data_IF_768067897416
#
_entry.id   IF_768067897416
#
_cell.length_a   1.000
_cell.length_b   1.000
_cell.length_c   1.000
_cell.angle_alpha   90.00
_cell.angle_beta   90.00
_cell.angle_gamma   90.00
#
_symmetry.space_group_name_H-M   'P 1'
#
loop_
_entity.id
_entity.type
_entity.pdbx_description
1 polymer ?
#
# COMPACT_ATOMS: atom_id res chain seq x y z
N UNK A 1 -4.13 -12.27 24.34
CA UNK A 1 -3.24 -12.92 23.89
C UNK A 1 -2.98 -14.29 23.88
N UNK A 2 -3.47 -14.80 22.90
CA UNK A 2 -3.33 -16.55 22.84
C UNK A 2 -2.09 -16.89 23.14
N UNK A 3 -1.19 -17.49 23.43
CA UNK A 3 -0.21 -17.91 24.03
C UNK A 3 0.36 -19.33 23.29
N UNK A 4 -0.72 -20.29 23.48
CA UNK A 4 -0.80 -21.82 23.10
C UNK A 4 -1.89 -22.61 23.47
N UNK A 5 -1.93 -23.93 23.40
CA UNK A 5 -3.31 -24.53 23.30
C UNK A 5 -2.86 -25.81 24.45
N UNK A 6 -4.16 -25.86 25.49
CA UNK A 6 -3.75 -27.37 26.21
C UNK A 6 -3.32 -28.41 25.56
N UNK A 7 -2.52 -29.21 25.78
CA UNK A 7 -2.30 -30.75 25.29
C UNK A 7 -3.57 -31.69 25.67
N UNK A 8 -3.56 -32.49 24.40
CA UNK A 8 -4.89 -33.55 24.16
C UNK A 8 -5.30 -33.56 22.50
N UNK A 9 -6.17 -34.11 22.37
CA UNK A 9 -6.62 -33.99 21.59
C UNK A 9 -7.30 -32.68 20.48
N UNK A 10 -7.45 -32.10 19.09
CA UNK A 10 -7.87 -31.46 18.93
C UNK A 10 -8.69 -30.75 19.01
N UNK A 11 -10.06 -31.88 19.23
CA UNK A 11 -11.33 -31.03 19.63
C UNK A 11 -11.38 -30.87 21.17
N UNK A 12 -10.36 -31.11 21.47
CA UNK A 12 -9.71 -30.92 23.34
C UNK A 12 -9.52 -29.87 24.18
N UNK A 13 -8.28 -29.27 22.65
CA UNK A 13 -7.74 -27.91 23.27
C UNK A 13 -8.53 -27.32 23.75
N UNK A 14 -8.01 -25.93 24.37
CA UNK A 14 -8.48 -24.83 24.95
C UNK A 14 -7.38 -23.87 24.62
N UNK A 15 -7.68 -22.91 24.53
CA UNK A 15 -6.58 -21.74 24.19
C UNK A 15 -5.86 -21.15 25.14
N UNK A 16 -4.67 -21.48 26.08
CA UNK A 16 -4.23 -20.77 26.90
C UNK A 16 -3.99 -19.16 26.64
N UNK A 17 -3.90 -18.86 27.22
CA UNK A 17 -3.93 -16.78 27.35
C UNK A 17 -3.02 -16.55 28.01
N UNK A 18 -2.45 -14.97 28.08
CA UNK A 18 -1.54 -14.30 28.77
C UNK A 18 -2.77 -14.21 30.69
N UNK A 19 -3.72 -13.76 30.31
CA UNK A 19 -4.51 -14.08 31.69
C UNK A 19 -4.33 -15.40 32.36
N UNK A 20 -4.45 -16.60 31.90
CA UNK A 20 -4.36 -17.73 32.56
C UNK A 20 -2.60 -17.97 33.22
N UNK A 21 -1.85 -17.05 32.65
CA UNK A 21 -0.58 -17.04 33.18
C UNK A 21 -0.30 -16.02 34.08
N UNK A 22 -1.14 -15.22 34.68
CA UNK A 22 -1.11 -14.25 34.83
C UNK A 22 0.08 -12.77 34.81
N UNK A 23 0.44 -13.49 33.37
CA UNK A 23 1.62 -12.27 32.65
C UNK A 23 0.90 -10.99 31.94
N UNK A 24 -0.28 -10.95 31.75
CA UNK A 24 -1.19 -9.95 31.36
C UNK A 24 0.01 -8.39 32.18
N UNK A 25 0.22 -8.40 33.42
CA UNK A 25 0.88 -6.98 34.25
C UNK A 25 1.97 -6.46 33.58
N UNK A 26 3.09 -8.02 33.97
CA UNK A 26 4.09 -7.53 33.02
C UNK A 26 4.49 -7.49 31.20
N UNK A 27 3.47 -7.91 30.86
CA UNK A 27 3.50 -7.74 29.14
C UNK A 27 3.08 -6.29 28.77
N UNK A 28 1.63 -5.74 29.75
CA UNK A 28 1.68 -4.41 29.68
C UNK A 28 2.85 -3.31 29.86
N UNK A 29 3.40 -3.65 31.04
CA UNK A 29 5.11 -2.68 31.26
C UNK A 29 5.83 -2.40 30.71
N UNK A 30 6.12 -3.90 29.95
CA UNK A 30 7.07 -4.36 28.86
C UNK A 30 6.40 -3.16 27.20
N UNK A 31 5.22 -3.15 27.17
CA UNK A 31 4.87 -2.46 25.87
C UNK A 31 4.35 -1.44 25.93
N UNK A 32 4.14 -0.55 27.32
CA UNK A 32 3.92 0.78 27.54
C UNK A 32 4.20 1.62 26.43
N UNK A 33 6.10 1.82 26.05
CA UNK A 33 6.11 2.76 24.94
C UNK A 33 5.34 2.13 23.75
N UNK A 34 5.83 0.26 23.66
CA UNK A 34 5.41 0.76 22.43
C UNK A 34 4.35 0.57 21.86
N UNK A 35 3.07 0.65 22.81
CA UNK A 35 2.04 1.10 22.15
C UNK A 35 1.72 2.82 21.95
N UNK A 36 2.72 3.04 21.25
CA UNK A 36 2.76 4.88 21.24
C UNK A 36 2.68 5.04 19.76
N UNK A 37 2.67 5.49 19.02
CA UNK A 37 2.82 6.07 17.83
C UNK A 37 3.98 7.00 17.82
N UNK A 38 5.22 6.91 16.79
CA UNK A 38 6.07 7.50 16.42
C UNK A 38 5.85 8.48 15.60
N UNK A 39 6.19 10.12 16.27
CA UNK A 39 5.96 11.10 15.47
C UNK A 39 7.38 11.67 14.89
N UNK A 40 7.40 11.52 13.44
CA UNK A 40 8.80 11.83 13.07
C UNK A 40 9.19 12.60 12.16
N UNK A 41 10.05 13.71 11.33
CA UNK A 41 9.82 14.21 10.42
C UNK A 41 10.33 13.92 9.35
N UNK A 42 9.58 14.14 8.11
CA UNK A 42 10.36 13.44 7.02
C UNK A 42 11.97 14.84 6.41
N UNK A 43 12.16 14.65 5.82
CA UNK A 43 13.46 15.23 4.72
C UNK A 43 12.60 16.59 4.21
N UNK A 44 11.25 16.24 3.33
CA UNK A 44 10.68 17.37 3.08
C UNK A 44 9.89 17.85 3.90
N UNK A 45 10.27 18.02 5.34
CA UNK A 45 9.69 18.86 6.20
C UNK A 45 7.88 18.13 7.23
N UNK A 46 7.05 17.24 6.36
CA UNK A 46 6.01 16.36 6.65
C UNK A 46 5.72 15.61 7.61
N UNK A 47 4.83 15.54 8.42
CA UNK A 47 4.81 14.75 9.83
C UNK A 47 4.84 13.17 9.32
N UNK A 48 5.27 12.24 9.52
CA UNK A 48 4.82 10.78 9.09
C UNK A 48 4.87 10.40 10.94
N UNK A 49 3.74 9.19 10.44
CA UNK A 49 3.54 8.44 12.02
C UNK A 49 3.92 7.31 11.99
N UNK A 50 4.90 6.91 12.58
CA UNK A 50 5.63 5.15 12.28
C UNK A 50 4.58 4.80 13.72
N UNK A 51 4.25 3.22 13.53
CA UNK A 51 3.88 2.03 14.99
C UNK A 51 3.64 1.22 14.62
N UNK A 52 3.87 0.19 15.03
CA UNK A 52 3.86 -0.97 15.53
C UNK A 52 4.35 -2.31 13.98
N UNK A 53 4.74 -1.68 12.54
CA UNK A 53 5.87 -2.41 11.94
C UNK A 53 4.92 -3.95 11.53
N UNK A 54 3.54 -4.02 11.22
CA UNK A 54 2.85 -5.34 10.59
C UNK A 54 3.54 -5.39 8.95
N UNK A 55 4.24 -6.46 9.16
CA UNK A 55 4.33 -6.70 8.03
C UNK A 55 3.24 -7.37 6.95
N UNK A 56 3.30 -6.84 5.65
CA UNK A 56 1.95 -7.40 4.89
C UNK A 56 1.79 -8.67 4.64
N UNK A 57 2.85 -9.77 4.35
CA UNK A 57 3.08 -10.92 3.84
C UNK A 57 3.10 -11.93 5.41
N UNK A 58 2.92 -11.42 6.54
CA UNK A 58 2.72 -12.23 8.08
C UNK A 58 1.42 -11.11 8.54
N UNK A 59 1.10 -10.23 8.33
CA UNK A 59 0.33 -9.57 9.10
C UNK A 59 -0.52 -8.39 8.05
N UNK A 60 -1.91 -7.86 8.31
CA UNK A 60 -2.39 -6.93 7.75
C UNK A 60 -1.91 -5.73 6.85
N UNK A 61 -0.89 -5.49 7.67
CA UNK A 61 0.61 -4.30 7.05
C UNK A 61 -0.15 -2.90 6.93
N UNK A 62 0.60 -1.83 6.69
CA UNK A 62 -0.49 -0.49 6.43
C UNK A 62 -0.24 0.12 7.62
N UNK A 63 0.43 -0.18 8.48
CA UNK A 63 0.63 0.75 9.50
C UNK A 63 -0.67 0.58 10.92
N UNK A 64 -0.71 0.93 12.12
CA UNK A 64 -1.73 0.30 13.05
C UNK A 64 -3.23 1.61 13.01
N UNK A 65 -4.12 0.54 13.77
CA UNK A 65 -5.40 1.54 13.49
C UNK A 65 -5.34 2.90 14.43
N UNK A 66 -4.42 2.93 15.38
CA UNK A 66 -4.28 4.10 16.46
C UNK A 66 -3.22 5.46 15.55
N UNK A 67 -2.38 4.76 15.09
CA UNK A 67 -1.14 5.79 14.14
C UNK A 67 -2.28 6.37 13.35
N UNK A 68 -3.20 5.41 12.15
CA UNK A 68 -4.36 5.68 11.36
C UNK A 68 -5.37 6.96 12.08
N UNK A 69 -5.94 6.50 12.82
CA UNK A 69 -6.71 7.44 13.12
C UNK A 69 -6.30 9.04 14.18
N UNK A 70 -4.94 8.43 14.59
CA UNK A 70 -4.24 9.78 14.88
C UNK A 70 -4.22 10.64 13.91
N UNK A 71 -3.07 10.08 12.71
CA UNK A 71 -2.83 11.28 11.18
C UNK A 71 -4.51 11.78 10.95
N UNK A 72 -5.53 11.07 10.68
CA UNK A 72 -6.54 11.72 10.71
C UNK A 72 -7.26 12.73 11.59
N UNK A 73 -7.05 12.77 12.93
CA UNK A 73 -7.40 13.76 13.54
C UNK A 73 -6.51 15.23 13.52
N UNK A 74 -5.22 14.95 12.64
CA UNK A 74 -4.18 15.93 13.24
C UNK A 74 -3.74 16.62 11.61
N UNK A 75 -4.16 16.16 10.95
CA UNK A 75 -4.12 16.83 9.59
C UNK A 75 -5.33 16.95 8.40
N UNK A 76 -5.76 17.36 7.55
CA UNK A 76 -6.61 17.62 6.53
C UNK A 76 -6.36 16.59 5.35
N UNK A 77 -5.46 15.89 5.63
CA UNK A 77 -4.95 14.87 4.46
C UNK A 77 -4.34 13.76 5.28
N UNK A 78 -4.76 12.49 5.29
CA UNK A 78 -4.64 11.53 5.98
C UNK A 78 -3.55 10.40 5.43
N UNK A 79 -2.25 10.16 4.39
CA UNK A 79 -1.45 9.45 3.89
C UNK A 79 -1.28 8.19 4.11
N UNK A 80 -1.82 6.94 3.82
CA UNK A 80 -1.19 5.57 4.04
C UNK A 80 -0.88 4.77 3.20
N UNK A 81 0.52 3.97 3.00
CA UNK A 81 0.54 2.79 1.91
C UNK A 81 -0.31 1.36 1.89
N UNK A 82 -0.21 1.05 1.55
CA UNK A 82 -1.12 -0.63 1.25
C UNK A 82 0.02 -1.08 0.60
N UNK A 83 1.20 -2.31 1.29
CA UNK A 83 2.04 -2.69 0.98
C UNK A 83 1.93 -4.01 -0.15
N UNK A 84 2.52 -4.21 -0.78
CA UNK A 84 2.79 -5.16 -1.90
C UNK A 84 1.99 -4.76 -3.32
N UNK A 85 1.68 -5.62 -3.86
CA UNK A 85 0.25 -5.31 -5.05
C UNK A 85 -0.85 -4.68 -4.68
N UNK A 86 -1.75 -4.63 -5.32
CA UNK A 86 -3.53 -4.11 -5.10
C UNK A 86 -3.99 -5.36 -4.59
N UNK A 87 -3.81 -6.74 -5.47
CA UNK A 87 -3.98 -7.92 -4.75
C UNK A 87 -3.87 -8.15 -3.37
N UNK A 88 -2.54 -7.69 -2.92
CA UNK A 88 -2.25 -8.38 -1.36
C UNK A 88 -2.69 -7.12 -0.55
N UNK A 89 -1.67 -5.95 -0.43
CA UNK A 89 -2.04 -5.25 0.45
C UNK A 89 -3.37 -4.38 0.62
N UNK A 90 -3.60 -4.13 -0.61
CA UNK A 90 -4.81 -3.05 -0.81
C UNK A 90 -5.99 -3.42 -0.11
N UNK A 91 -6.15 -5.15 -0.37
CA UNK A 91 -7.14 -5.79 -0.12
C UNK A 91 -7.16 -6.20 1.33
N UNK A 92 -6.14 -5.87 1.98
CA UNK A 92 -5.91 -6.18 3.33
C UNK A 92 -6.10 -5.16 3.79
N UNK A 93 -5.83 -4.28 3.44
CA UNK A 93 -6.46 -2.25 4.02
C UNK A 93 -7.94 -2.81 3.84
N UNK A 94 -8.76 -2.74 2.87
CA UNK A 94 -9.63 -2.31 2.86
C UNK A 94 -10.37 -3.23 3.61
N UNK A 95 -10.20 -4.70 3.18
CA UNK A 95 -11.03 -5.64 3.99
C UNK A 95 -11.08 -6.10 5.85
N UNK A 96 -9.29 -5.94 5.86
CA UNK A 96 -9.47 -6.11 7.56
C UNK A 96 -9.19 -4.29 8.49
N UNK A 97 -7.89 -3.46 7.62
CA UNK A 97 -7.96 -2.60 8.61
C UNK A 97 -9.18 -1.32 8.73
N UNK A 98 -9.62 -1.54 7.25
CA UNK A 98 -10.82 -0.07 6.79
C UNK A 98 -11.92 -0.74 7.98
N UNK A 99 -12.16 -2.60 7.81
CA UNK A 99 -13.55 -2.40 8.64
C UNK A 99 -13.22 -3.03 9.75
N UNK A 100 -12.08 -3.05 10.60
CA UNK A 100 -11.58 -3.08 11.98
C UNK A 100 -11.65 -1.34 12.51
N UNK A 101 -11.64 -0.58 11.52
CA UNK A 101 -11.17 0.69 11.99
C UNK A 101 -12.65 1.66 11.81
N UNK A 102 -13.37 1.22 11.06
CA UNK A 102 -14.53 1.64 10.60
C UNK A 102 -14.37 2.93 10.02
N UNK A 103 -13.14 2.86 8.64
CA UNK A 103 -12.75 3.96 8.23
C UNK A 103 -12.95 3.53 6.67
N UNK A 104 -12.90 4.17 5.53
CA UNK A 104 -13.20 4.19 4.55
C UNK A 104 -12.04 5.63 3.69
N UNK A 105 -11.03 5.21 2.55
CA UNK A 105 -10.37 6.09 1.71
C UNK A 105 -11.34 6.73 0.97
N UNK A 106 -10.92 8.46 1.00
CA UNK A 106 -11.76 9.07 -0.03
C UNK A 106 -10.95 8.55 -1.66
N UNK A 107 -9.77 8.45 -1.58
CA UNK A 107 -9.34 8.24 -2.92
C UNK A 107 -8.24 7.27 -2.71
N UNK A 108 -7.66 6.76 -3.92
CA UNK A 108 -6.62 5.51 -3.91
C UNK A 108 -6.13 5.98 -5.10
N UNK A 109 -4.27 5.88 -4.95
CA UNK A 109 -3.42 5.64 -5.48
C UNK A 109 -2.24 4.88 -5.83
N UNK A 110 -2.90 4.50 -7.37
CA UNK A 110 -2.19 2.75 -7.84
C UNK A 110 -0.91 3.34 -8.16
N UNK A 111 0.44 2.93 -7.91
CA UNK A 111 1.17 3.14 -8.69
C UNK A 111 1.88 1.75 -9.64
N UNK A 112 1.83 2.31 -10.68
CA UNK A 112 2.90 1.71 -12.05
C UNK A 112 3.73 1.94 -12.20
N UNK A 113 4.76 0.70 -12.68
CA UNK A 113 6.06 0.82 -13.34
C UNK A 113 6.23 0.32 -14.42
N UNK A 114 6.59 1.19 -15.38
CA UNK A 114 6.67 0.28 -17.10
C UNK A 114 7.58 -1.06 -16.80
N UNK A 115 8.77 -0.85 -15.91
CA UNK A 115 9.17 -2.26 -15.78
C UNK A 115 8.36 -3.40 -15.33
N UNK A 116 7.57 -3.21 -14.38
CA UNK A 116 6.65 -4.12 -13.61
C UNK A 116 5.36 -4.36 -14.82
N UNK A 117 5.38 -3.59 -15.88
CA UNK A 117 3.98 -3.60 -16.82
C UNK A 117 4.51 -4.70 -18.04
N UNK A 118 6.06 -4.35 -18.28
CA UNK A 118 7.04 -5.16 -19.68
C UNK A 118 7.50 -6.43 -19.03
N UNK A 119 7.28 -6.53 -17.49
CA UNK A 119 7.51 -8.28 -17.13
C UNK A 119 6.75 -8.90 -16.72
N UNK A 120 5.32 -8.13 -16.70
CA UNK A 120 3.93 -9.11 -16.95
C UNK A 120 3.77 -8.89 -18.25
N UNK A 121 4.08 -8.54 -19.01
CA UNK A 121 3.97 -9.17 -20.76
C UNK A 121 4.96 -9.71 -21.25
N UNK A 122 6.00 -10.30 -20.34
CA UNK A 122 6.53 -11.38 -20.47
C UNK A 122 8.13 -11.14 -20.77
N UNK A 123 8.77 -9.62 -20.64
CA UNK A 123 10.01 -9.60 -20.55
C UNK A 123 11.09 -10.02 -19.30
N UNK A 124 12.17 -10.76 -19.51
CA UNK A 124 13.08 -11.12 -18.92
C UNK A 124 13.12 -9.88 -17.41
N UNK A 125 13.76 -10.32 -16.37
CA UNK A 125 14.24 -9.26 -15.34
C UNK A 125 15.81 -8.33 -15.96
N UNK A 126 16.82 -9.36 -16.47
CA UNK A 126 18.16 -8.68 -17.10
C UNK A 126 17.73 -7.51 -18.46
N UNK A 127 16.46 -7.90 -19.06
CA UNK A 127 15.93 -7.06 -19.86
C UNK A 127 15.49 -5.61 -19.85
N UNK A 128 14.27 -5.46 -18.66
CA UNK A 128 13.77 -4.91 -18.26
C UNK A 128 14.39 -3.09 -18.47
N UNK A 129 15.76 -2.65 -18.92
CA UNK A 129 16.04 -1.71 -19.30
C UNK A 129 15.69 -1.19 -20.69
N UNK A 130 15.59 -2.06 -21.48
CA UNK A 130 15.38 -1.83 -23.01
C UNK A 130 13.95 -1.34 -23.40
N UNK A 131 13.78 -0.55 -24.27
CA UNK A 131 12.59 -0.45 -24.70
C UNK A 131 11.47 -1.79 -25.14
N UNK A 132 10.45 -1.64 -24.96
CA UNK A 132 9.71 -2.93 -25.66
C UNK A 132 8.33 -2.38 -25.03
N UNK A 133 7.90 -1.87 -26.60
CA UNK A 133 6.37 -1.26 -26.20
C UNK A 133 5.34 -2.71 -26.59
N UNK A 134 5.80 -3.44 -27.07
CA UNK A 134 4.66 -4.41 -26.88
C UNK A 134 4.45 -5.36 -25.91
N UNK A 135 5.68 -5.57 -25.50
CA UNK A 135 5.55 -6.36 -24.22
C UNK A 135 5.02 -5.28 -22.95
N UNK A 136 4.87 -4.12 -23.32
CA UNK A 136 4.08 -3.05 -22.01
C UNK A 136 2.99 -3.59 -22.53
N UNK A 137 2.41 -3.06 -23.82
CA UNK A 137 0.93 -3.68 -23.92
C UNK A 137 0.67 -4.56 -23.82
N UNK A 138 1.27 -5.55 -23.79
CA UNK A 138 0.62 -6.93 -23.04
C UNK A 138 0.58 -7.15 -21.35
N UNK A 139 0.99 -6.26 -20.84
CA UNK A 139 1.53 -6.30 -19.40
C UNK A 139 0.47 -5.14 -19.12
N UNK A 140 -0.03 -4.20 -19.60
CA UNK A 140 -1.27 -3.36 -19.18
C UNK A 140 -2.66 -3.69 -18.87
N UNK A 141 -2.88 -4.90 -19.34
CA UNK A 141 -4.16 -5.58 -18.86
C UNK A 141 -3.83 -6.12 -17.56
N UNK A 142 -3.04 -6.39 -16.78
CA UNK A 142 -2.92 -6.24 -15.32
C UNK A 142 -2.87 -4.90 -14.53
N UNK A 143 -2.77 -3.73 -15.03
CA UNK A 143 -2.57 -2.40 -14.12
C UNK A 143 -4.29 -2.30 -14.06
N UNK A 144 -5.00 -3.06 -15.72
CA UNK A 144 -6.38 -2.35 -16.31
C UNK A 144 -7.13 -3.44 -15.04
N UNK A 145 -6.78 -4.64 -15.03
CA UNK A 145 -7.60 -5.31 -13.69
C UNK A 145 -7.52 -4.16 -12.05
N UNK A 146 -6.26 -4.14 -11.67
CA UNK A 146 -6.09 -3.25 -10.25
C UNK A 146 -7.11 -2.05 -10.33
N UNK A 147 -7.14 -1.22 -11.58
CA UNK A 147 -7.94 0.13 -11.54
C UNK A 147 -9.34 -0.20 -11.51
N UNK A 148 -9.47 -1.68 -11.96
CA UNK A 148 -11.17 -2.28 -12.52
C UNK A 148 -11.44 -2.71 -11.15
N UNK A 149 -10.67 -3.58 -9.98
CA UNK A 149 -11.08 -4.30 -8.73
C UNK A 149 -11.03 -2.66 -8.07
N UNK A 150 -10.27 -1.72 -7.80
CA UNK A 150 -10.80 -0.27 -6.83
C UNK A 150 -11.94 0.19 -7.26
N UNK A 151 -12.45 0.72 -8.84
CA UNK A 151 -13.52 1.36 -9.41
C UNK A 151 -14.83 0.76 -9.32
N UNK A 152 -14.43 -0.93 -9.31
CA UNK A 152 -16.10 -1.58 -9.75
C UNK A 152 -16.27 -2.42 -8.34
N UNK A 153 -15.72 -2.97 -7.72
CA UNK A 153 -15.53 -3.60 -6.64
C UNK A 153 -15.14 -3.16 -5.47
N UNK A 154 -14.23 -1.98 -5.04
CA UNK A 154 -14.29 -1.55 -4.18
C UNK A 154 -15.24 0.07 -4.13
N UNK A 155 -15.57 0.56 -5.52
CA UNK A 155 -16.58 1.51 -5.65
C UNK A 155 -15.68 3.12 -5.22
N UNK A 156 -14.34 2.73 -5.23
CA UNK A 156 -13.34 4.00 -4.87
C UNK A 156 -12.76 4.95 -5.72
N UNK A 157 -12.75 6.11 -5.97
CA UNK A 157 -12.08 7.05 -6.80
C UNK A 157 -10.52 6.61 -6.89
N UNK A 158 -9.79 6.13 -8.19
CA UNK A 158 -8.09 5.88 -8.45
C UNK A 158 -7.45 7.03 -9.14
N UNK A 159 -6.47 7.11 -9.12
CA UNK A 159 -5.50 8.19 -9.86
C UNK A 159 -4.47 6.61 -9.96
N UNK A 160 -3.66 6.75 -11.07
CA UNK A 160 -2.45 5.88 -11.23
C UNK A 160 -1.29 6.80 -11.64
N UNK A 161 -0.15 6.52 -10.78
CA UNK A 161 1.09 6.91 -10.36
C UNK A 161 1.37 6.13 -11.12
N UNK A 162 2.37 6.70 -12.41
CA UNK A 162 3.41 6.27 -13.14
C UNK A 162 4.68 6.19 -12.47
N UNK A 163 5.52 5.92 -11.89
CA UNK A 163 6.79 6.22 -11.28
C UNK A 163 7.81 5.75 -11.98
N UNK A 164 7.91 6.94 -12.64
CA UNK A 164 8.85 7.07 -13.76
C UNK A 164 10.40 6.44 -13.30
N UNK A 165 11.49 5.63 -14.03
CA UNK A 165 12.55 5.60 -13.72
C UNK A 165 13.93 6.07 -15.00
N UNK A 166 14.90 6.49 -14.81
CA UNK A 166 15.68 7.01 -15.88
C UNK A 166 15.69 6.43 -17.04
N UNK A 167 15.79 4.91 -16.68
CA UNK A 167 15.58 3.92 -18.01
C UNK A 167 14.12 3.71 -19.18
N UNK A 168 13.25 4.53 -18.70
CA UNK A 168 12.14 4.42 -18.82
C UNK A 168 12.18 5.46 -20.35
N UNK A 169 11.44 4.94 -21.42
CA UNK A 169 11.53 6.01 -22.57
C UNK A 169 10.29 6.75 -22.22
N UNK A 170 10.27 8.01 -23.56
CA UNK A 170 9.27 8.70 -23.73
C UNK A 170 7.87 7.63 -24.05
N UNK A 171 8.13 7.14 -25.15
CA UNK A 171 7.03 6.22 -25.92
C UNK A 171 6.64 5.04 -24.96
N UNK A 172 7.39 4.37 -23.69
CA UNK A 172 6.57 3.58 -22.86
C UNK A 172 5.78 4.76 -21.54
N UNK A 173 6.19 5.66 -21.59
CA UNK A 173 5.37 6.84 -20.30
C UNK A 173 4.15 7.15 -21.37
N UNK A 174 3.92 7.38 -22.26
CA UNK A 174 3.04 7.93 -23.26
C UNK A 174 2.41 6.65 -23.49
N UNK A 175 2.31 5.65 -23.99
CA UNK A 175 1.83 4.71 -24.29
C UNK A 175 0.19 3.86 -23.00
N UNK A 176 1.41 4.01 -21.54
CA UNK A 176 1.02 3.83 -20.29
C UNK A 176 -0.49 4.91 -20.03
N UNK A 177 -0.05 6.23 -20.20
CA UNK A 177 -1.01 7.70 -20.02
C UNK A 177 -1.67 7.66 -21.14
N UNK A 178 -1.91 7.00 -22.25
CA UNK A 178 -2.66 6.97 -22.98
C UNK A 178 -3.64 5.73 -22.47
N UNK A 179 -3.33 4.49 -22.41
CA UNK A 179 -3.84 3.63 -21.68
C UNK A 179 -5.14 4.16 -20.62
N UNK A 180 -4.44 4.24 -20.10
CA UNK A 180 -5.05 4.76 -18.14
C UNK A 180 -6.42 5.67 -18.73
N UNK A 181 -6.13 7.00 -19.49
CA UNK A 181 -7.24 8.10 -20.30
C UNK A 181 -7.71 7.47 -20.83
N UNK A 182 -7.70 5.85 -21.39
CA UNK A 182 -9.12 5.54 -22.80
C UNK A 182 -9.82 5.04 -22.11
N UNK A 183 -9.38 4.41 -20.54
CA UNK A 183 -10.55 4.08 -19.51
C UNK A 183 -11.07 4.96 -18.84
N UNK A 184 -10.85 5.96 -19.22
CA UNK A 184 -11.55 7.62 -18.39
C UNK A 184 -11.00 6.79 -16.86
N UNK A 185 -9.61 6.98 -16.45
CA UNK A 185 -8.72 7.34 -15.13
C UNK A 185 -7.92 8.53 -15.42
N UNK A 186 -7.61 8.78 -14.03
CA UNK A 186 -6.27 9.98 -14.18
C UNK A 186 -5.32 9.64 -13.96
N UNK A 187 -4.43 9.73 -14.86
CA UNK A 187 -3.04 9.54 -14.57
C UNK A 187 -2.03 10.57 -14.39
N UNK A 188 -0.81 10.28 -13.77
CA UNK A 188 0.19 11.34 -13.34
C UNK A 188 1.58 10.78 -13.55
N UNK A 189 2.16 11.18 -14.27
CA UNK A 189 3.95 10.96 -13.43
C UNK A 189 4.17 11.36 -12.58
N UNK A 190 4.91 10.55 -11.84
CA UNK A 190 5.47 10.59 -11.05
C UNK A 190 6.80 10.66 -11.00
N UNK A 191 7.90 11.49 -10.58
CA UNK A 191 9.66 11.64 -10.63
C UNK A 191 9.95 11.94 -9.40
N UNK A 192 9.20 11.78 -7.60
CA UNK A 192 9.80 11.80 -6.85
C UNK A 192 10.56 11.00 -6.19
N UNK A 193 11.23 9.82 -6.92
CA UNK A 193 12.53 9.62 -6.54
C UNK A 193 13.93 10.55 -7.39
N UNK A 194 13.23 11.22 -8.16
CA UNK A 194 14.70 12.11 -8.82
C UNK A 194 14.55 13.95 -8.56
N UNK A 195 13.62 14.13 -8.36
CA UNK A 195 13.06 15.26 -7.66
C UNK A 195 12.62 15.46 -5.96
N UNK A 196 12.40 14.74 -5.03
CA UNK A 196 11.71 14.93 -3.82
C UNK A 196 10.04 14.98 -4.19
N UNK A 197 9.66 16.08 -3.42
CA UNK A 197 8.52 16.21 -3.69
C UNK A 197 8.08 17.35 -4.59
N UNK A 198 9.04 17.90 -5.39
CA UNK A 198 8.42 18.58 -7.00
C UNK A 198 8.00 17.64 -7.72
N UNK A 199 8.55 16.58 -7.77
CA UNK A 199 8.14 15.51 -9.01
C UNK A 199 6.97 15.24 -8.65
N UNK A 200 6.31 15.44 -7.43
CA UNK A 200 4.98 14.68 -7.29
C UNK A 200 3.42 16.11 -7.30
N UNK A 201 4.67 17.09 -7.26
CA UNK A 201 2.85 18.00 -7.74
C UNK A 201 1.81 17.47 -8.46
N UNK A 202 2.01 17.64 -9.78
CA UNK A 202 1.19 17.37 -10.67
C UNK A 202 -0.04 15.57 -9.71
N UNK A 203 0.70 15.21 -9.33
CA UNK A 203 -0.26 13.62 -8.69
C UNK A 203 -0.68 13.91 -7.50
N UNK A 204 0.05 15.29 -6.55
CA UNK A 204 -1.39 15.66 -6.00
C UNK A 204 -2.24 16.48 -6.62
N UNK A 205 -2.01 17.20 -7.35
CA UNK A 205 -3.39 18.14 -8.13
C UNK A 205 -4.64 16.89 -8.56
N UNK A 206 -3.87 15.56 -9.24
CA UNK A 206 -4.98 14.83 -9.64
C UNK A 206 -5.46 13.87 -8.31
N UNK A 207 -4.88 14.39 -7.20
CA UNK A 207 -5.86 13.25 -6.72
C UNK A 207 -6.99 14.51 -5.12
#
# INVERSE_FOLDING_TARGET
>A
IIIGYTYGKIAEQKPVTAHDLHAEGAMCALLKDALKPNLVQTLEHAPAIVHGGPFANIAHGCNSLTATRMAMKLADYAITEAGFGEDLGAEKFLDIKCRMAGIKPDAVVIVATVRALKYNGGVAKPDLNEENLEALEKGIPNLMKHVGNIKNVYGLPCVVAINAFPTDTKAELDLVEEKCKELGVNVALSEVWAKGGEGGIKLAEEV
#
